data_IF_348060171092
#
_entry.id   IF_348060171092
#
_cell.length_a   1.000
_cell.length_b   1.000
_cell.length_c   1.000
_cell.angle_alpha   90.00
_cell.angle_beta   90.00
_cell.angle_gamma   90.00
#
_symmetry.space_group_name_H-M   'P 1'
#
loop_
_entity.id
_entity.type
_entity.pdbx_description
1 polymer ?
#
# COMPACT_ATOMS: atom_id res chain seq x y z
N UNK A 1 73.07 -1.12 41.23
CA UNK A 1 71.26 -1.02 40.82
C UNK A 1 71.11 -0.80 39.88
N UNK A 2 70.63 -1.86 39.20
CA UNK A 2 70.64 -1.89 37.54
C UNK A 2 68.55 -2.21 37.49
N UNK A 3 68.24 -1.00 36.81
CA UNK A 3 66.51 -1.04 37.10
C UNK A 3 66.55 -1.78 35.66
N UNK A 4 65.94 -2.82 36.05
CA UNK A 4 65.37 -3.35 34.91
C UNK A 4 63.91 -3.42 34.76
N UNK A 5 63.42 -2.81 33.24
CA UNK A 5 62.10 -2.19 32.77
C UNK A 5 61.56 -3.51 31.89
N UNK A 6 60.40 -4.10 33.28
CA UNK A 6 59.34 -5.35 32.27
C UNK A 6 58.66 -4.46 31.06
N UNK A 7 58.68 -4.53 29.77
CA UNK A 7 58.07 -4.15 28.76
C UNK A 7 56.77 -5.18 28.60
N UNK A 8 55.39 -4.76 29.23
CA UNK A 8 54.37 -5.93 28.86
C UNK A 8 53.30 -5.35 27.55
N UNK A 9 53.94 -6.19 26.75
CA UNK A 9 53.08 -6.31 25.29
C UNK A 9 51.19 -6.99 25.72
N UNK A 10 50.90 -5.93 25.35
CA UNK A 10 49.38 -6.28 25.38
C UNK A 10 49.05 -6.14 24.17
N UNK A 11 48.43 -7.93 23.70
CA UNK A 11 48.07 -7.83 22.52
C UNK A 11 46.53 -7.76 22.32
N UNK A 12 46.37 -6.82 21.78
CA UNK A 12 44.58 -6.49 21.43
C UNK A 12 44.59 -7.12 20.59
N UNK A 13 43.69 -8.24 21.01
CA UNK A 13 42.97 -9.46 19.44
C UNK A 13 41.88 -8.49 19.02
N UNK A 14 41.83 -7.78 18.20
CA UNK A 14 40.83 -7.33 16.95
C UNK A 14 39.82 -8.16 16.54
N UNK A 15 39.13 -8.73 17.36
CA UNK A 15 37.92 -9.49 16.57
C UNK A 15 37.11 -8.70 15.52
N UNK A 16 37.90 -8.82 14.21
CA UNK A 16 37.01 -8.20 13.13
C UNK A 16 36.16 -9.10 12.88
N UNK A 17 34.93 -8.55 12.76
CA UNK A 17 33.44 -9.05 12.35
C UNK A 17 33.54 -8.25 10.94
N UNK A 18 33.67 -9.51 10.49
CA UNK A 18 33.92 -10.22 8.87
C UNK A 18 32.08 -9.24 8.52
N UNK A 19 32.44 -8.36 7.44
CA UNK A 19 30.55 -8.14 7.89
C UNK A 19 30.07 -8.96 7.08
N UNK A 20 28.76 -9.38 6.72
CA UNK A 20 28.09 -10.35 6.40
C UNK A 20 27.96 -9.92 5.22
N UNK A 21 28.24 -11.45 3.90
CA UNK A 21 28.86 -10.72 2.81
C UNK A 21 27.24 -11.01 2.23
N UNK A 22 26.73 -10.03 1.80
CA UNK A 22 25.59 -9.14 1.40
C UNK A 22 25.18 -10.62 0.15
N UNK A 23 24.53 -11.59 0.02
CA UNK A 23 23.92 -12.19 -0.86
C UNK A 23 23.76 -11.95 -2.28
N UNK A 24 23.74 -12.21 -3.34
CA UNK A 24 23.73 -12.19 -4.57
C UNK A 24 21.91 -12.50 -4.95
N UNK A 25 21.38 -11.76 -6.12
CA UNK A 25 20.00 -12.21 -6.54
C UNK A 25 19.85 -13.65 -6.87
N UNK A 26 20.97 -14.47 -7.78
CA UNK A 26 21.17 -15.77 -7.78
C UNK A 26 20.78 -16.64 -6.33
N UNK A 27 21.63 -15.94 -5.53
CA UNK A 27 21.18 -16.76 -3.66
C UNK A 27 20.46 -16.58 -3.51
N UNK A 28 19.69 -15.74 -3.25
CA UNK A 28 18.21 -15.60 -2.89
C UNK A 28 17.20 -16.35 -4.44
N UNK A 29 17.19 -16.95 -5.08
CA UNK A 29 16.65 -17.35 -6.18
C UNK A 29 16.59 -18.69 -5.52
N UNK A 30 18.22 -19.63 -5.13
CA UNK A 30 18.40 -20.72 -4.93
C UNK A 30 18.18 -20.92 -3.45
N UNK A 31 17.93 -20.04 -2.52
CA UNK A 31 17.22 -19.97 -1.26
C UNK A 31 15.41 -20.62 -1.65
N UNK A 32 14.75 -19.49 -2.34
CA UNK A 32 13.38 -19.87 -2.69
C UNK A 32 13.38 -20.98 -3.21
N UNK A 33 13.98 -21.02 -4.52
CA UNK A 33 13.84 -22.89 -4.85
C UNK A 33 14.05 -23.29 -4.13
N UNK A 34 14.82 -23.54 -3.35
CA UNK A 34 15.09 -25.04 -2.13
C UNK A 34 14.02 -24.90 -0.91
N UNK A 35 13.03 -24.09 -0.60
CA UNK A 35 11.68 -23.58 -0.05
C UNK A 35 10.83 -24.12 -0.79
N UNK A 36 10.54 -23.75 -1.65
CA UNK A 36 9.44 -24.62 -2.79
C UNK A 36 9.55 -25.89 -3.33
N UNK A 37 10.76 -26.48 -3.60
CA UNK A 37 11.02 -28.22 -3.23
C UNK A 37 10.81 -28.62 -2.19
N UNK A 38 10.30 -28.48 -1.06
CA UNK A 38 10.13 -29.04 0.08
C UNK A 38 8.96 -29.80 0.11
N UNK A 39 8.96 -31.06 0.80
CA UNK A 39 8.01 -32.04 0.53
C UNK A 39 6.27 -31.45 0.99
N UNK A 40 6.48 -30.91 2.36
CA UNK A 40 5.05 -29.99 2.88
C UNK A 40 5.05 -28.40 2.14
N UNK A 41 5.96 -27.70 1.10
CA UNK A 41 5.69 -26.50 0.30
C UNK A 41 4.69 -27.59 -0.36
N UNK A 42 5.13 -28.45 -1.83
CA UNK A 42 4.50 -28.70 -2.82
C UNK A 42 3.20 -29.61 -1.78
N UNK A 43 3.15 -30.16 -0.57
CA UNK A 43 1.63 -30.74 -0.18
C UNK A 43 0.59 -29.54 -0.08
N UNK A 44 1.26 -27.96 0.43
CA UNK A 44 0.31 -27.20 0.33
C UNK A 44 -0.36 -26.46 -1.22
N UNK A 45 0.56 -26.18 -2.09
CA UNK A 45 0.51 -26.17 -3.30
C UNK A 45 -0.58 -27.50 -3.99
N UNK A 46 -0.27 -28.85 -3.42
CA UNK A 46 -1.59 -29.89 -3.74
C UNK A 46 -2.54 -29.76 -2.78
N UNK A 47 -2.67 -28.64 -1.86
CA UNK A 47 -4.06 -28.74 -1.28
C UNK A 47 -4.56 -27.35 -2.02
N UNK A 48 -3.96 -26.44 -2.59
CA UNK A 48 -4.72 -25.23 -3.21
C UNK A 48 -5.15 -25.92 -4.36
N UNK A 49 -4.24 -26.47 -5.46
CA UNK A 49 -4.75 -26.94 -6.29
C UNK A 49 -5.83 -28.03 -6.02
N UNK A 50 -6.39 -28.82 -5.08
CA UNK A 50 -7.58 -29.98 -4.78
C UNK A 50 -8.93 -28.92 -4.70
N UNK A 51 -8.35 -27.76 -3.89
CA UNK A 51 -9.49 -26.80 -3.16
C UNK A 51 -10.20 -25.99 -3.96
N UNK A 52 -9.53 -25.42 -5.53
CA UNK A 52 -10.16 -24.64 -6.56
C UNK A 52 -11.33 -24.27 -6.38
N UNK A 53 -12.24 -24.97 -6.37
CA UNK A 53 -13.93 -24.85 -6.62
C UNK A 53 -13.93 -24.29 -4.77
N UNK A 54 -13.57 -24.91 -3.88
CA UNK A 54 -13.97 -24.07 -2.46
C UNK A 54 -13.46 -22.83 -2.30
N UNK A 55 -12.16 -22.33 -2.63
CA UNK A 55 -11.33 -21.00 -2.93
C UNK A 55 -12.60 -19.80 -3.37
N UNK A 56 -12.70 -20.54 -4.75
CA UNK A 56 -13.52 -19.49 -5.53
C UNK A 56 -15.48 -19.17 -4.69
N UNK A 57 -15.38 -20.32 -4.38
CA UNK A 57 -17.53 -20.13 -4.02
C UNK A 57 -16.71 -19.20 -2.85
N UNK A 58 -15.78 -19.57 -1.72
CA UNK A 58 -15.77 -18.53 -0.40
C UNK A 58 -15.34 -17.12 -1.09
N UNK A 59 -14.11 -17.03 -1.54
CA UNK A 59 -13.95 -15.69 -2.67
C UNK A 59 -15.48 -14.74 -2.90
N UNK A 60 -15.98 -15.71 -3.54
CA UNK A 60 -17.57 -14.66 -4.25
C UNK A 60 -18.44 -14.66 -3.06
N UNK A 61 -18.40 -15.44 -1.89
CA UNK A 61 -19.27 -15.50 -0.89
C UNK A 61 -18.71 -13.83 -0.22
N UNK A 62 -17.55 -13.74 0.16
CA UNK A 62 -16.98 -12.50 0.79
C UNK A 62 -17.42 -11.66 0.01
N UNK A 63 -17.17 -11.38 -1.35
CA UNK A 63 -17.40 -10.30 -2.26
C UNK A 63 -18.92 -9.87 -1.91
N UNK A 64 -19.85 -10.72 -2.14
CA UNK A 64 -21.25 -10.55 -1.86
C UNK A 64 -21.93 -9.89 -1.12
N UNK A 65 -20.90 -9.61 0.07
CA UNK A 65 -21.11 -9.17 1.04
C UNK A 65 -20.42 -7.47 1.11
N UNK A 66 -21.20 -6.68 1.04
CA UNK A 66 -21.19 -4.84 0.80
C UNK A 66 -20.53 -4.53 1.63
N UNK A 67 -19.16 -4.05 1.32
CA UNK A 67 -18.40 -3.81 2.77
C UNK A 67 -17.94 -2.27 2.04
N UNK A 68 -18.52 -1.19 2.31
CA UNK A 68 -18.32 0.10 2.42
C UNK A 68 -17.34 0.65 3.21
N UNK A 69 -16.22 1.55 3.10
CA UNK A 69 -14.99 1.92 4.58
C UNK A 69 -16.22 2.38 5.17
N UNK A 70 -15.55 1.80 6.94
CA UNK A 70 -16.11 2.17 7.59
C UNK A 70 -17.50 1.22 7.83
N UNK A 71 -17.85 0.34 7.09
CA UNK A 71 -18.94 -0.95 7.22
C UNK A 71 -18.76 -1.96 7.20
N UNK A 72 -17.51 -2.18 7.32
CA UNK A 72 -16.70 -4.00 7.37
C UNK A 72 -17.05 -4.74 8.13
N UNK A 73 -18.02 -4.32 9.48
CA UNK A 73 -17.87 -5.33 10.23
C UNK A 73 -18.66 -6.87 9.93
N UNK A 74 -19.40 -6.50 8.72
CA UNK A 74 -20.71 -7.88 8.20
C UNK A 74 -19.47 -9.04 7.68
N UNK A 75 -18.49 -8.45 6.92
CA UNK A 75 -17.41 -9.01 6.03
C UNK A 75 -16.06 -9.43 7.28
N UNK A 76 -16.12 -8.50 7.96
CA UNK A 76 -15.07 -9.37 9.19
C UNK A 76 -15.27 -10.20 9.86
N UNK A 77 -17.28 -10.20 10.50
CA UNK A 77 -17.36 -11.59 11.03
C UNK A 77 -17.60 -12.63 10.23
N UNK A 78 -18.05 -12.53 8.92
CA UNK A 78 -17.92 -13.78 8.29
C UNK A 78 -16.39 -14.35 8.06
N UNK A 79 -15.12 -13.72 7.59
CA UNK A 79 -14.03 -13.74 7.90
C UNK A 79 -13.81 -14.61 9.31
N UNK A 80 -14.09 -13.82 10.46
CA UNK A 80 -13.73 -14.20 11.47
C UNK A 80 -13.94 -16.09 11.40
N UNK A 81 -15.19 -16.31 11.13
CA UNK A 81 -16.36 -17.65 11.37
C UNK A 81 -15.46 -18.44 10.50
N UNK A 82 -14.62 -17.97 9.04
CA UNK A 82 -13.76 -19.08 8.36
C UNK A 82 -12.34 -19.18 9.60
N UNK A 83 -11.80 -17.88 9.83
CA UNK A 83 -10.60 -18.24 10.41
C UNK A 83 -10.85 -19.11 11.39
N UNK A 84 -11.44 -19.44 12.60
CA UNK A 84 -11.94 -20.04 14.09
C UNK A 84 -11.90 -21.68 13.72
N UNK A 85 -11.68 -21.62 12.33
CA UNK A 85 -11.89 -23.38 12.17
C UNK A 85 -10.51 -23.57 11.75
N UNK A 86 -9.66 -23.35 11.99
CA UNK A 86 -8.25 -23.45 11.38
C UNK A 86 -6.92 -23.22 13.15
N UNK A 87 -5.88 -23.84 12.68
CA UNK A 87 -5.38 -23.91 13.88
C UNK A 87 -3.96 -22.82 14.32
N UNK A 88 -5.25 -21.39 14.75
CA UNK A 88 -4.45 -20.55 14.70
C UNK A 88 -4.43 -19.87 16.39
N UNK A 89 -3.36 -19.62 16.93
CA UNK A 89 -3.09 -19.27 18.19
C UNK A 89 -4.15 -17.65 18.92
N UNK A 90 -4.15 -17.38 18.09
CA UNK A 90 -4.52 -16.00 18.18
C UNK A 90 -5.46 -15.46 17.37
N UNK A 91 -6.98 -15.08 17.16
CA UNK A 91 -8.07 -14.73 16.55
C UNK A 91 -8.45 -13.22 17.28
N UNK A 92 -8.64 -12.05 16.96
CA UNK A 92 -9.15 -11.14 17.57
C UNK A 92 -9.54 -9.84 16.82
N UNK A 93 -9.98 -8.64 17.50
CA UNK A 93 -10.31 -7.67 16.62
C UNK A 93 -9.25 -6.68 16.96
N UNK A 94 -9.13 -5.68 16.81
CA UNK A 94 -7.71 -4.44 17.71
C UNK A 94 -9.42 -3.47 17.53
N UNK A 95 -8.88 -2.03 18.18
CA UNK A 95 -9.08 -0.85 18.58
C UNK A 95 -10.08 -0.02 17.73
N UNK A 96 -9.21 -0.83 16.22
CA UNK A 96 -10.05 -0.07 15.04
C UNK A 96 -10.74 -0.55 14.28
N UNK A 97 -10.76 -1.98 14.57
CA UNK A 97 -11.88 -3.00 14.11
C UNK A 97 -11.33 -3.93 12.92
N UNK A 98 -9.55 -3.91 12.62
CA UNK A 98 -9.29 -4.97 11.98
C UNK A 98 -9.22 -6.16 12.74
N UNK A 99 -9.33 -7.17 11.80
CA UNK A 99 -9.58 -8.80 12.60
C UNK A 99 -8.18 -8.85 12.16
N UNK A 100 -7.41 -9.56 13.16
CA UNK A 100 -5.99 -10.12 13.50
C UNK A 100 -6.17 -11.78 13.55
N UNK A 101 -5.11 -12.37 12.76
CA UNK A 101 -5.23 -13.71 13.37
C UNK A 101 -3.49 -14.28 13.35
N UNK A 102 -3.59 -14.71 14.45
CA UNK A 102 -1.48 -15.25 14.35
C UNK A 102 -1.64 -16.69 14.73
N UNK A 103 -0.24 -17.02 13.94
CA UNK A 103 -0.10 -18.06 13.61
C UNK A 103 1.28 -17.86 13.87
N UNK A 104 1.67 -18.40 15.56
CA UNK A 104 3.23 -18.65 15.84
C UNK A 104 4.20 -19.73 15.41
N UNK A 105 5.11 -18.69 15.52
CA UNK A 105 6.77 -20.13 14.82
C UNK A 105 7.05 -20.58 15.93
N UNK A 106 8.19 -21.43 15.97
CA UNK A 106 8.67 -22.27 16.90
C UNK A 106 10.17 -21.01 17.55
N UNK A 107 10.51 -20.09 16.80
CA UNK A 107 11.11 -19.02 17.80
C UNK A 107 10.83 -17.33 17.79
N UNK A 108 9.53 -17.56 17.08
CA UNK A 108 8.93 -16.13 17.14
C UNK A 108 9.58 -15.02 16.63
N UNK A 109 10.51 -15.12 16.07
CA UNK A 109 11.10 -14.29 14.93
C UNK A 109 11.69 -14.71 13.83
N UNK A 110 11.63 -14.23 12.53
CA UNK A 110 10.89 -13.11 12.59
C UNK A 110 9.30 -12.89 12.63
N UNK A 111 9.08 -11.74 13.25
CA UNK A 111 7.36 -11.37 12.92
C UNK A 111 6.84 -10.85 11.22
N UNK A 112 6.44 -11.58 10.50
CA UNK A 112 5.78 -10.90 9.49
C UNK A 112 4.48 -11.08 9.03
N UNK A 113 4.17 -9.54 8.83
CA UNK A 113 2.68 -8.81 9.06
C UNK A 113 2.50 -9.09 7.21
N UNK A 114 1.36 -10.47 7.24
CA UNK A 114 0.58 -10.09 5.72
C UNK A 114 -1.00 -9.71 5.85
N UNK A 115 -1.32 -8.25 5.36
CA UNK A 115 -2.52 -7.60 5.37
C UNK A 115 -3.48 -7.88 4.21
N UNK A 116 -4.58 -7.90 3.96
CA UNK A 116 -5.58 -7.27 2.64
C UNK A 116 -6.65 -6.54 3.44
N UNK A 117 -7.06 -5.51 2.53
CA UNK A 117 -8.28 -4.80 2.97
C UNK A 117 -9.19 -5.28 3.07
N UNK A 118 -10.61 -4.96 3.93
CA UNK A 118 -12.18 -5.72 3.92
C UNK A 118 -13.03 -4.79 3.04
N UNK A 119 -12.33 -3.53 3.23
CA UNK A 119 -13.35 -2.32 2.92
C UNK A 119 -13.24 -2.19 1.27
N UNK A 120 -14.25 -1.46 0.12
CA UNK A 120 -14.41 -0.99 -1.17
C UNK A 120 -15.00 0.45 -1.12
N UNK A 121 -14.52 1.13 -2.09
CA UNK A 121 -15.00 2.15 -2.42
C UNK A 121 -16.79 2.22 -2.88
N UNK A 122 -17.04 1.37 -2.43
CA UNK A 122 -18.79 1.59 -3.24
C UNK A 122 -19.58 1.87 -2.10
N UNK A 123 -20.91 2.24 -2.94
CA UNK A 123 -21.75 2.92 -1.35
C UNK A 123 -22.60 1.89 -0.69
N UNK A 124 -23.38 2.31 1.05
CA UNK A 124 -23.83 1.25 1.34
C UNK A 124 -25.46 1.35 0.40
N UNK A 125 -25.80 0.04 0.90
CA UNK A 125 -26.99 -0.98 0.12
C UNK A 125 -26.87 -1.22 -1.03
N UNK A 126 -25.41 -1.39 -2.03
CA UNK A 126 -25.24 -2.04 -2.77
C UNK A 126 -25.64 -3.09 -2.75
N UNK A 127 -26.42 -3.96 -3.66
CA UNK A 127 -26.22 -5.65 -3.97
C UNK A 127 -25.47 -6.14 -4.77
N UNK A 128 -24.44 -6.86 -4.26
CA UNK A 128 -23.45 -7.30 -5.21
C UNK A 128 -23.97 -8.78 -5.44
N UNK A 129 -23.85 -9.21 -6.17
CA UNK A 129 -23.84 -10.49 -7.12
C UNK A 129 -22.96 -10.91 -8.54
N UNK A 130 -22.07 -11.80 -7.54
CA UNK A 130 -21.10 -12.15 -8.73
C UNK A 130 -21.61 -12.94 -9.66
N UNK A 131 -20.53 -12.40 -10.96
CA UNK A 131 -21.15 -13.85 -12.26
C UNK A 131 -20.06 -14.40 -12.95
N UNK A 132 -19.70 -15.87 -12.67
CA UNK A 132 -18.56 -16.25 -13.54
C UNK A 132 -18.88 -16.92 -14.92
N UNK A 133 -18.36 -16.45 -15.89
CA UNK A 133 -18.49 -16.33 -16.87
C UNK A 133 -16.81 -16.00 -17.79
N UNK A 134 -16.37 -16.97 -18.55
CA UNK A 134 -15.57 -17.26 -19.36
C UNK A 134 -13.85 -17.13 -18.66
N UNK A 135 -13.84 -17.95 -17.61
CA UNK A 135 -12.63 -18.00 -16.31
C UNK A 135 -12.73 -17.17 -15.86
N UNK A 136 -13.56 -16.29 -16.21
CA UNK A 136 -13.29 -14.47 -15.22
C UNK A 136 -14.84 -14.61 -14.24
N UNK A 137 -14.70 -13.99 -12.86
CA UNK A 137 -15.21 -13.71 -11.84
C UNK A 137 -15.39 -12.00 -12.24
N UNK A 138 -16.72 -11.59 -12.20
CA UNK A 138 -17.30 -10.22 -12.24
C UNK A 138 -18.04 -10.31 -11.31
N UNK A 139 -17.65 -8.90 -10.64
CA UNK A 139 -18.46 -8.51 -9.34
C UNK A 139 -17.50 -7.18 -8.73
N UNK A 140 -18.37 -6.12 -8.31
CA UNK A 140 -17.73 -4.89 -7.06
C UNK A 140 -17.18 -5.32 -6.48
N UNK A 141 -15.31 -5.13 -6.15
CA UNK A 141 -14.48 -5.15 -5.17
C UNK A 141 -13.98 -6.82 -5.15
N UNK A 142 -14.59 -7.45 -6.28
CA UNK A 142 -13.83 -8.73 -6.51
C UNK A 142 -12.38 -8.73 -6.22
N UNK A 143 -11.36 -7.67 -7.10
CA UNK A 143 -10.13 -7.70 -7.21
C UNK A 143 -9.42 -6.64 -5.86
N UNK A 144 -10.77 -5.97 -5.42
CA UNK A 144 -10.03 -4.95 -4.66
C UNK A 144 -10.85 -4.96 -3.49
N UNK A 145 -10.75 -5.52 -2.25
CA UNK A 145 -9.41 -6.06 -2.28
C UNK A 145 -9.38 -7.88 -1.86
N UNK A 146 -11.43 -8.32 -2.24
CA UNK A 146 -11.65 -9.59 -1.42
C UNK A 146 -10.16 -11.06 -2.02
N UNK A 147 -10.12 -10.71 -3.37
CA UNK A 147 -9.32 -11.46 -3.83
C UNK A 147 -8.04 -11.71 -3.11
N UNK A 148 -7.44 -10.84 -2.20
CA UNK A 148 -6.30 -10.87 -0.90
C UNK A 148 -6.78 -11.19 -0.12
N UNK A 149 -8.05 -11.34 0.60
CA UNK A 149 -8.67 -11.55 1.93
C UNK A 149 -8.59 -13.14 1.36
N UNK A 150 -9.37 -13.75 0.41
CA UNK A 150 -9.25 -14.83 0.51
C UNK A 150 -8.04 -15.48 0.18
N UNK A 151 -7.14 -15.23 -0.50
CA UNK A 151 -5.52 -15.56 -0.84
C UNK A 151 -4.60 -15.83 0.64
N UNK A 152 -5.54 -14.86 1.44
CA UNK A 152 -4.69 -15.01 2.90
C UNK A 152 -5.52 -16.46 3.69
N UNK A 153 -6.82 -16.08 3.05
CA UNK A 153 -7.45 -17.66 3.98
C UNK A 153 -7.16 -18.94 3.60
N UNK A 154 -6.68 -18.90 2.03
CA UNK A 154 -6.57 -20.31 1.20
C UNK A 154 -4.66 -20.59 1.63
N UNK A 155 -3.82 -19.63 2.14
CA UNK A 155 -2.92 -20.06 2.37
C UNK A 155 -2.79 -20.43 3.98
N UNK A 156 -3.46 -19.50 4.95
CA UNK A 156 -3.22 -20.38 6.12
C UNK A 156 -4.21 -21.88 6.06
N UNK A 157 -5.05 -22.27 5.51
CA UNK A 157 -5.54 -23.59 5.45
C UNK A 157 -4.67 -24.66 4.69
N UNK A 158 -3.72 -23.86 3.61
CA UNK A 158 -2.51 -24.53 2.78
C UNK A 158 -1.59 -24.91 3.88
N UNK A 159 -1.19 -23.89 4.86
CA UNK A 159 -0.18 -24.15 5.70
C UNK A 159 -0.94 -24.93 6.88
N UNK A 160 -2.20 -25.57 7.04
CA UNK A 160 -2.45 -25.90 8.60
C UNK A 160 -2.41 -27.76 7.80
N UNK A 161 -3.25 -27.68 6.65
CA UNK A 161 -3.27 -28.89 5.97
C UNK A 161 -1.74 -29.58 5.44
N UNK A 162 -1.03 -29.00 5.25
CA UNK A 162 0.19 -29.10 4.85
C UNK A 162 1.12 -29.33 6.64
N UNK A 163 0.86 -29.11 7.38
CA UNK A 163 1.50 -29.09 8.72
C UNK A 163 2.89 -28.40 8.83
N UNK A 164 2.97 -27.00 8.06
CA UNK A 164 3.77 -26.49 8.13
C UNK A 164 4.20 -25.91 9.15
N UNK A 165 5.18 -25.78 9.81
CA UNK A 165 5.85 -24.95 10.78
C UNK A 165 6.94 -23.74 10.55
N UNK A 166 6.85 -22.91 10.97
CA UNK A 166 7.45 -21.88 10.54
C UNK A 166 8.50 -21.52 11.81
N UNK A 167 9.63 -20.62 11.25
CA UNK A 167 10.17 -20.37 12.73
C UNK A 167 10.03 -18.72 13.34
N UNK A 168 9.40 -18.20 12.22
CA UNK A 168 8.90 -16.81 12.67
C UNK A 168 7.38 -17.03 12.51
N UNK A 169 6.91 -15.82 13.15
CA UNK A 169 5.82 -15.27 13.44
C UNK A 169 5.00 -15.30 11.85
N UNK A 170 3.63 -15.52 11.94
CA UNK A 170 2.97 -14.98 10.85
C UNK A 170 1.58 -14.38 11.14
N UNK A 171 1.40 -13.04 10.99
CA UNK A 171 0.63 -12.49 11.50
C UNK A 171 -0.15 -11.75 9.97
N UNK A 172 -1.62 -12.58 10.54
CA UNK A 172 -2.51 -12.13 9.05
C UNK A 172 -3.30 -11.02 9.42
N UNK A 173 -3.44 -9.92 9.05
CA UNK A 173 -4.34 -8.49 9.31
C UNK A 173 -5.42 -8.04 8.15
N UNK A 174 -6.41 -8.92 8.18
CA UNK A 174 -7.53 -7.91 7.78
C UNK A 174 -8.12 -6.79 8.15
N UNK A 175 -7.78 -5.71 7.76
CA UNK A 175 -7.76 -4.15 7.79
C UNK A 175 -8.66 -3.84 7.48
N UNK A 176 -9.44 -2.14 8.23
CA UNK A 176 -10.27 -1.86 7.47
C UNK A 176 -10.08 0.02 6.84
N UNK A 177 -10.93 0.40 6.44
CA UNK A 177 -10.88 1.76 5.84
C UNK A 177 -9.79 2.11 5.03
N UNK A 178 -9.05 1.12 4.16
CA UNK A 178 -8.33 1.56 3.53
C UNK A 178 -8.30 2.33 2.49
N UNK A 179 -9.56 2.39 1.96
CA UNK A 179 -9.90 2.94 0.32
C UNK A 179 -10.00 4.44 0.87
N UNK A 180 -10.13 4.86 2.21
CA UNK A 180 -10.62 6.49 2.59
C UNK A 180 -9.15 7.04 3.33
N UNK A 181 -8.99 6.73 5.02
CA UNK A 181 -8.75 6.86 5.59
C UNK A 181 -6.91 6.51 5.81
N UNK A 182 -6.45 4.95 5.75
CA UNK A 182 -6.00 4.29 6.03
C UNK A 182 -5.57 3.89 7.47
N UNK A 183 -7.29 4.07 8.26
CA UNK A 183 -7.06 3.91 9.45
C UNK A 183 -7.05 2.91 10.45
N UNK A 184 -6.94 1.60 9.38
CA UNK A 184 -6.71 0.44 10.19
C UNK A 184 -5.39 -0.19 10.23
N UNK A 185 -4.74 0.21 9.20
CA UNK A 185 -3.51 -0.27 9.42
C UNK A 185 -2.50 0.93 9.71
N UNK A 186 -2.95 1.98 9.85
CA UNK A 186 -2.49 3.37 11.01
C UNK A 186 -2.64 2.54 12.73
N UNK A 187 -3.53 2.29 12.80
CA UNK A 187 -4.14 2.06 13.92
C UNK A 187 -3.22 0.70 14.64
N UNK A 188 -2.88 -0.54 13.54
CA UNK A 188 -2.10 -1.56 13.16
C UNK A 188 -0.89 -1.37 13.91
N UNK A 189 -0.07 -0.41 12.73
CA UNK A 189 1.50 0.14 13.03
C UNK A 189 1.87 0.54 13.74
N UNK A 190 0.51 1.59 14.35
CA UNK A 190 0.87 2.27 15.94
C UNK A 190 1.35 1.44 16.84
N UNK A 191 0.32 0.46 17.30
CA UNK A 191 0.26 -0.30 18.50
C UNK A 191 1.54 -1.51 18.41
N UNK A 192 1.75 -1.61 17.09
CA UNK A 192 2.86 -2.70 16.94
C UNK A 192 4.03 -2.27 16.47
N UNK A 193 4.76 -1.04 16.60
CA UNK A 193 5.63 -0.48 16.73
C UNK A 193 6.61 -1.11 16.83
N UNK A 194 8.26 -1.76 16.57
CA UNK A 194 8.93 -2.16 17.13
C UNK A 194 9.03 -3.65 17.46
N UNK A 195 7.49 -3.79 16.83
CA UNK A 195 7.12 -5.77 16.92
C UNK A 195 7.92 -6.40 15.73
N UNK A 196 7.00 -5.70 14.60
CA UNK A 196 7.08 -6.47 13.16
C UNK A 196 8.27 -5.75 12.72
N UNK A 197 8.83 -6.82 11.93
CA UNK A 197 9.83 -6.81 11.38
C UNK A 197 9.80 -7.00 9.87
N UNK A 198 8.71 -7.33 9.43
CA UNK A 198 8.45 -7.12 8.10
C UNK A 198 6.80 -7.06 7.50
N UNK A 199 6.32 -5.90 6.51
CA UNK A 199 5.31 -5.97 6.28
C UNK A 199 4.66 -5.99 4.86
N UNK A 200 3.63 -6.56 4.51
CA UNK A 200 3.28 -7.46 3.03
C UNK A 200 1.95 -6.85 3.23
N UNK A 201 1.41 -5.55 2.42
CA UNK A 201 0.12 -5.46 2.12
C UNK A 201 -0.06 -6.27 0.90
N UNK A 202 -1.07 -7.14 0.96
CA UNK A 202 -1.76 -7.95 -0.68
C UNK A 202 -2.20 -7.08 -1.14
N UNK A 203 -1.96 -6.28 -1.97
CA UNK A 203 -2.57 -5.01 -2.64
C UNK A 203 -1.74 -5.05 -4.63
N UNK A 204 -2.65 -4.48 -5.09
CA UNK A 204 -2.01 -3.96 -6.70
C UNK A 204 -1.77 -5.29 -7.22
N UNK A 205 -0.54 -5.25 -8.07
CA UNK A 205 -0.27 -6.01 -9.12
C UNK A 205 0.35 -7.55 -8.64
N UNK A 206 -0.11 -8.46 -9.70
CA UNK A 206 0.35 -9.47 -9.81
C UNK A 206 1.24 -10.40 -9.90
N UNK A 207 2.17 -9.79 -11.20
CA UNK A 207 3.14 -10.19 -11.37
C UNK A 207 4.46 -9.24 -11.41
N UNK A 208 4.53 -7.95 -10.24
CA UNK A 208 5.45 -7.52 -9.45
C UNK A 208 4.96 -7.16 -8.19
N UNK A 209 5.39 -6.14 -7.72
CA UNK A 209 5.63 -5.38 -6.56
C UNK A 209 6.09 -4.13 -6.22
N UNK A 210 5.60 -3.21 -5.49
CA UNK A 210 5.97 -1.67 -5.31
C UNK A 210 6.78 -1.91 -3.43
N UNK A 211 7.72 -1.05 -3.87
CA UNK A 211 8.90 -1.42 -2.19
C UNK A 211 8.92 0.22 -2.18
N UNK A 212 7.82 1.13 -2.33
CA UNK A 212 8.16 2.24 -1.59
C UNK A 212 6.65 3.02 -2.05
N UNK A 213 6.56 4.07 -1.20
CA UNK A 213 4.82 4.80 -1.49
C UNK A 213 5.34 6.46 -2.19
N UNK A 214 4.17 6.20 -3.47
CA UNK A 214 3.98 8.11 -3.84
C UNK A 214 3.35 8.84 -2.61
N UNK A 215 4.15 10.17 -2.47
CA UNK A 215 3.34 11.30 -2.08
C UNK A 215 2.75 11.78 -2.57
N UNK A 216 1.59 12.12 -1.95
CA UNK A 216 0.07 12.55 -2.25
C UNK A 216 -0.38 13.70 -2.03
N UNK A 217 -0.63 15.05 -2.14
CA UNK A 217 -0.68 16.30 -1.62
C UNK A 217 -1.99 16.60 -2.55
N UNK A 218 -3.16 16.93 -2.11
CA UNK A 218 -4.10 17.74 -2.41
C UNK A 218 -4.96 19.28 -1.25
N UNK A 219 -4.63 20.02 -2.39
CA UNK A 219 -4.99 21.67 -2.25
C UNK A 219 -5.61 21.99 -3.18
N UNK A 220 -6.74 23.27 -2.15
CA UNK A 220 -8.20 24.31 -3.25
C UNK A 220 -7.06 25.28 -2.31
N UNK A 221 -6.62 26.40 -3.72
CA UNK A 221 -6.56 27.39 -3.38
C UNK A 221 -7.18 28.41 -4.05
N UNK A 222 -7.77 29.26 -2.46
CA UNK A 222 -8.78 30.38 -3.16
C UNK A 222 -8.03 31.93 -3.22
N UNK A 223 -8.62 32.79 -4.31
CA UNK A 223 -8.39 33.89 -4.50
C UNK A 223 -9.22 34.96 -4.18
N UNK A 224 -9.53 36.02 -2.86
CA UNK A 224 -10.24 36.30 -2.51
C UNK A 224 -9.82 38.12 -2.62
N UNK A 225 -11.32 38.66 -3.21
CA UNK A 225 -11.54 39.90 -3.37
C UNK A 225 -12.42 40.48 -2.33
N UNK A 226 -12.97 42.09 -2.74
CA UNK A 226 -14.18 42.47 -2.82
C UNK A 226 -15.38 42.03 -2.99
N UNK A 227 -15.27 41.22 -4.75
CA UNK A 227 -16.42 40.94 -5.49
C UNK A 227 -16.82 42.46 -5.61
N UNK A 228 -18.27 42.38 -6.26
CA UNK A 228 -18.78 43.70 -6.57
C UNK A 228 -19.66 43.39 -8.10
N UNK A 229 -20.74 44.55 -8.41
CA UNK A 229 -21.11 44.76 -9.81
C UNK A 229 -20.51 44.81 -10.93
N UNK A 230 -20.79 44.07 -11.94
CA UNK A 230 -19.99 44.06 -13.22
C UNK A 230 -19.85 45.28 -13.79
N UNK A 231 -20.72 46.46 -13.24
CA UNK A 231 -20.77 47.61 -13.88
C UNK A 231 -20.23 48.83 -12.79
N UNK A 232 -19.63 48.14 -11.46
CA UNK A 232 -18.80 48.66 -10.56
C UNK A 232 -17.14 48.82 -11.38
N UNK A 233 -16.75 49.88 -11.22
CA UNK A 233 -15.27 50.20 -11.75
C UNK A 233 -14.18 49.70 -10.54
N UNK A 234 -14.71 49.60 -9.45
CA UNK A 234 -13.64 49.01 -8.40
C UNK A 234 -14.59 47.85 -7.28
N UNK A 235 -13.81 47.00 -7.49
CA UNK A 235 -12.56 46.64 -7.35
C UNK A 235 -12.55 46.55 -9.63
N UNK A 236 -11.18 46.54 -9.77
CA UNK A 236 -11.34 46.44 -11.43
C UNK A 236 -11.38 44.95 -11.89
N UNK A 237 -11.05 44.54 -10.84
CA UNK A 237 -11.06 42.64 -10.92
C UNK A 237 -12.02 41.84 -10.61
N UNK A 238 -12.39 40.26 -11.16
CA UNK A 238 -12.92 39.25 -10.58
C UNK A 238 -11.82 38.52 -9.92
N UNK A 239 -11.68 38.02 -8.86
CA UNK A 239 -11.01 36.67 -8.39
C UNK A 239 -10.56 35.84 -9.39
N UNK A 240 -11.59 35.49 -11.01
CA UNK A 240 -10.94 34.35 -11.89
C UNK A 240 -9.91 34.94 -12.61
N UNK A 241 -9.43 36.26 -12.86
CA UNK A 241 -8.09 36.61 -13.38
C UNK A 241 -7.15 36.54 -12.58
N UNK A 242 -6.90 36.79 -11.49
CA UNK A 242 -5.29 36.32 -10.63
C UNK A 242 -5.63 34.44 -11.27
N UNK A 243 -6.64 33.96 -10.92
CA UNK A 243 -6.62 32.45 -10.68
C UNK A 243 -6.58 31.74 -12.35
N UNK A 244 -7.05 32.55 -13.30
CA UNK A 244 -6.53 32.09 -14.87
C UNK A 244 -5.30 31.82 -14.69
N UNK A 245 -4.60 33.41 -14.08
CA UNK A 245 -3.23 33.51 -14.86
C UNK A 245 -2.28 32.54 -14.04
N UNK A 246 -2.57 32.38 -12.63
CA UNK A 246 -2.22 31.45 -11.34
C UNK A 246 -2.02 30.19 -12.40
N UNK A 247 -3.03 29.26 -12.78
CA UNK A 247 -3.63 28.31 -13.42
C UNK A 247 -2.81 28.14 -14.35
N UNK A 248 -2.34 28.71 -15.27
CA UNK A 248 -1.59 28.90 -16.69
C UNK A 248 -0.44 28.83 -16.43
N UNK A 249 0.18 29.30 -15.63
CA UNK A 249 2.00 30.00 -15.06
C UNK A 249 1.93 27.99 -14.35
N UNK A 250 0.94 27.70 -13.13
CA UNK A 250 1.53 26.55 -13.02
C UNK A 250 2.14 25.49 -13.89
N UNK A 251 0.72 25.22 -14.81
CA UNK A 251 1.00 24.23 -16.12
C UNK A 251 2.43 24.60 -16.87
N UNK A 252 3.17 25.37 -16.62
CA UNK A 252 4.51 25.88 -16.93
C UNK A 252 5.47 25.28 -16.24
N UNK A 253 5.42 24.66 -14.95
CA UNK A 253 6.07 24.66 -14.34
C UNK A 253 7.44 22.98 -14.88
N UNK A 254 8.23 22.90 -14.65
CA UNK A 254 8.54 22.25 -15.34
C UNK A 254 8.60 20.76 -13.77
N UNK A 255 7.97 19.60 -13.74
CA UNK A 255 7.63 18.52 -13.47
C UNK A 255 8.68 17.55 -13.54
N UNK A 256 9.04 17.12 -12.69
CA UNK A 256 10.20 16.15 -12.90
C UNK A 256 9.46 14.60 -13.32
N UNK A 257 9.91 13.88 -14.34
CA UNK A 257 9.90 12.56 -14.61
C UNK A 257 10.50 11.20 -13.97
N UNK A 258 11.51 11.75 -13.27
CA UNK A 258 12.37 11.55 -12.49
C UNK A 258 13.09 12.08 -11.20
N UNK A 259 12.42 11.86 -10.12
CA UNK A 259 11.71 10.91 -9.43
C UNK A 259 10.29 11.26 -9.66
N UNK A 260 9.54 10.22 -10.14
CA UNK A 260 8.06 10.22 -10.86
C UNK A 260 7.65 11.04 -10.09
N UNK A 261 6.64 11.98 -11.01
CA UNK A 261 5.95 13.08 -10.43
C UNK A 261 4.82 13.74 -11.78
N UNK A 262 3.79 14.02 -10.76
CA UNK A 262 2.57 14.53 -11.89
C UNK A 262 1.88 16.02 -10.92
N UNK A 263 1.59 16.43 -11.80
CA UNK A 263 0.83 17.93 -11.33
C UNK A 263 -0.56 17.44 -12.30
N UNK A 264 -2.01 18.25 -11.32
CA UNK A 264 -3.20 18.25 -12.28
C UNK A 264 -3.69 19.06 -11.36
N UNK A 265 -4.54 19.92 -12.00
CA UNK A 265 -5.31 20.91 -11.80
C UNK A 265 -7.40 20.00 -12.13
N UNK A 266 -7.71 19.83 -10.90
CA UNK A 266 -8.87 18.88 -11.09
C UNK A 266 -10.46 19.29 -11.36
N UNK A 267 -10.12 20.43 -10.52
CA UNK A 267 -11.57 21.43 -10.50
C UNK A 267 -11.19 23.07 -10.04
N UNK A 268 -12.25 23.50 -10.85
CA UNK A 268 -12.57 24.95 -10.45
C UNK A 268 -13.74 25.35 -10.54
N UNK A 269 -13.96 26.52 -9.58
CA UNK A 269 -14.88 26.89 -9.28
C UNK A 269 -14.90 28.33 -8.87
N UNK A 270 -15.93 29.03 -7.69
CA UNK A 270 -15.94 30.37 -7.76
C UNK A 270 -16.96 31.07 -8.57
N UNK A 271 -17.50 32.43 -8.34
CA UNK A 271 -19.08 33.18 -8.38
C UNK A 271 -20.47 32.17 -8.61
N UNK A 272 -21.45 32.79 -8.27
CA UNK A 272 -22.67 32.28 -8.32
C UNK A 272 -23.72 32.83 -9.54
N UNK A 273 -23.07 33.80 -9.95
CA UNK A 273 -24.03 34.58 -10.92
C UNK A 273 -23.00 35.71 -12.14
N UNK A 274 -23.64 35.68 -13.19
CA UNK A 274 -23.09 36.20 -14.29
C UNK A 274 -22.40 37.69 -14.56
N UNK A 275 -23.42 38.29 -13.69
CA UNK A 275 -23.04 39.42 -13.42
C UNK A 275 -22.84 40.82 -12.48
N UNK A 276 -21.87 39.38 -11.35
CA UNK A 276 -20.99 39.65 -10.22
C UNK A 276 -19.83 39.70 -10.57
N UNK A 277 -18.92 40.53 -9.79
CA UNK A 277 -17.07 39.97 -9.87
C UNK A 277 -17.30 38.64 -8.72
N UNK A 278 -16.46 37.64 -8.92
CA UNK A 278 -16.16 36.99 -7.74
C UNK A 278 -15.62 37.36 -6.62
N UNK A 279 -15.66 37.33 -5.67
CA UNK A 279 -15.01 37.59 -4.43
C UNK A 279 -14.34 36.50 -3.89
N UNK A 280 -14.94 35.31 -4.23
CA UNK A 280 -13.93 34.24 -4.18
C UNK A 280 -14.22 33.40 -5.36
N UNK A 281 -12.91 32.93 -6.03
CA UNK A 281 -12.56 32.05 -6.60
C UNK A 281 -11.50 31.02 -6.70
N UNK A 282 -11.35 29.47 -6.83
CA UNK A 282 -10.26 28.49 -6.28
C UNK A 282 -10.75 27.40 -7.47
N UNK A 283 -9.13 26.63 -7.29
CA UNK A 283 -9.25 25.56 -8.02
C UNK A 283 -8.16 24.73 -6.83
N UNK A 284 -8.28 23.30 -7.51
CA UNK A 284 -8.00 22.20 -6.57
C UNK A 284 -6.35 22.13 -7.52
N UNK A 285 -5.48 21.44 -6.55
CA UNK A 285 -3.84 20.59 -7.21
C UNK A 285 -3.70 19.34 -6.69
N UNK A 286 -3.85 18.44 -7.42
CA UNK A 286 -3.54 17.08 -7.06
C UNK A 286 -1.72 17.13 -7.22
N UNK A 287 -0.93 17.03 -6.31
CA UNK A 287 0.83 16.63 -6.10
C UNK A 287 1.21 15.63 -6.02
N UNK A 288 1.45 14.47 -7.05
CA UNK A 288 2.30 13.42 -6.39
C UNK A 288 3.95 13.27 -6.80
N UNK A 289 4.39 13.11 -6.03
CA UNK A 289 5.86 12.78 -6.12
C UNK A 289 6.40 11.01 -5.78
N UNK A 290 7.50 10.73 -6.14
CA UNK A 290 8.00 9.47 -5.02
C UNK A 290 9.37 10.37 -4.35
N UNK A 291 9.41 11.79 -4.38
CA UNK A 291 10.37 12.48 -3.92
C UNK A 291 9.47 13.43 -3.30
N UNK A 292 9.79 13.57 -1.69
CA UNK A 292 9.26 15.01 -0.56
C UNK A 292 10.01 15.68 -1.08
N UNK A 293 11.01 15.75 -1.57
CA UNK A 293 12.16 17.17 -1.93
C UNK A 293 11.07 17.92 -3.80
N UNK A 294 11.22 17.25 -4.39
CA UNK A 294 10.18 17.35 -5.14
C UNK A 294 8.61 18.09 -5.11
N UNK A 295 8.01 17.26 -3.70
CA UNK A 295 7.07 17.75 -3.80
C UNK A 295 6.89 19.08 -2.68
N UNK A 296 8.12 19.09 -1.58
CA UNK A 296 8.25 20.22 -1.51
C UNK A 296 8.62 21.83 -2.12
N UNK A 297 9.36 21.34 -3.59
CA UNK A 297 9.59 22.41 -4.47
C UNK A 297 8.47 22.95 -5.04
N UNK A 298 8.12 22.07 -5.63
CA UNK A 298 6.39 22.30 -6.40
C UNK A 298 5.76 22.98 -5.58
N UNK A 299 5.47 22.40 -4.46
CA UNK A 299 4.72 23.65 -3.10
C UNK A 299 5.42 25.08 -3.38
N UNK A 300 6.60 24.99 -2.64
CA UNK A 300 6.95 27.13 -3.11
C UNK A 300 6.99 27.14 -3.96
N UNK A 301 6.82 26.61 -5.29
CA UNK A 301 7.14 27.01 -6.30
C UNK A 301 4.92 27.82 -6.97
N UNK A 302 4.34 26.66 -6.12
CA UNK A 302 2.86 27.14 -6.76
C UNK A 302 2.54 28.48 -6.40
N UNK A 303 3.26 28.42 -4.58
CA UNK A 303 2.64 29.36 -3.27
C UNK A 303 3.43 30.66 -4.15
N UNK A 304 4.51 30.99 -4.50
CA UNK A 304 5.18 32.62 -5.00
C UNK A 304 4.06 32.59 -5.78
N UNK A 305 3.52 31.62 -7.19
CA UNK A 305 3.26 32.45 -8.16
C UNK A 305 1.58 32.93 -7.88
N UNK A 306 1.06 31.80 -6.67
CA UNK A 306 -0.06 32.38 -6.39
C UNK A 306 -0.60 33.76 -5.57
N UNK A 307 0.71 33.80 -4.81
CA UNK A 307 1.13 35.36 -4.19
C UNK A 307 1.59 36.31 -5.17
N UNK A 308 1.99 36.09 -6.10
CA UNK A 308 2.49 37.42 -7.22
C UNK A 308 1.20 37.74 -7.76
N UNK A 309 0.41 36.62 -7.84
CA UNK A 309 -0.88 37.03 -9.07
C UNK A 309 -2.08 37.49 -8.42
N UNK A 310 -1.66 37.23 -6.91
CA UNK A 310 -2.56 38.15 -6.19
C UNK A 310 -2.63 39.35 -5.74
N UNK A 311 -1.03 39.53 -5.45
CA UNK A 311 -0.53 41.01 -5.41
C UNK A 311 -1.07 41.86 -6.48
N UNK A 312 -1.00 41.71 -8.12
CA UNK A 312 -0.90 42.18 -9.14
C UNK A 312 -2.16 42.84 -8.99
N UNK A 313 -3.10 42.77 -8.24
CA UNK A 313 -4.78 42.65 -8.47
C UNK A 313 -5.23 43.12 -7.19
N UNK A 314 -4.39 43.38 -5.87
CA UNK A 314 -5.00 43.77 -4.19
C UNK A 314 -5.89 42.98 -3.88
N UNK A 315 -5.60 41.10 -3.94
CA UNK A 315 -6.60 40.31 -4.05
C UNK A 315 -5.72 39.67 -2.66
N UNK A 316 -6.19 38.66 -1.66
CA UNK A 316 -5.51 37.75 -1.30
C UNK A 316 -5.39 36.36 -1.54
N UNK A 317 -4.81 35.33 -0.84
CA UNK A 317 -4.95 33.81 -1.27
C UNK A 317 -5.01 33.43 -0.01
N UNK A 318 -5.77 31.92 -0.12
CA UNK A 318 -6.45 31.27 1.22
C UNK A 318 -5.76 30.03 1.07
N UNK A 319 -5.31 28.92 1.30
CA UNK A 319 -5.05 27.26 0.86
C UNK A 319 -5.41 26.63 1.82
N UNK A 320 -6.44 25.56 1.23
CA UNK A 320 -6.86 24.75 2.35
C UNK A 320 -6.27 23.45 2.05
N UNK A 321 -5.92 22.59 3.12
CA UNK A 321 -5.29 20.99 2.76
C UNK A 321 -6.32 20.14 2.93
N UNK A 322 -6.67 19.60 1.13
CA UNK A 322 -7.24 18.40 1.12
C UNK A 322 -6.79 17.05 2.06
N UNK A 323 -5.94 16.98 1.81
CA UNK A 323 -4.95 15.85 2.10
C UNK A 323 -3.81 16.12 1.58
N UNK A 324 -3.27 15.70 2.74
CA UNK A 324 -1.09 15.10 2.56
C UNK A 324 -0.66 14.42 2.99
N UNK A 325 -0.20 13.54 2.23
CA UNK A 325 0.56 12.13 2.49
C UNK A 325 2.13 12.33 2.08
N UNK A 326 3.39 12.26 2.60
CA UNK A 326 4.41 12.43 1.98
C UNK A 326 4.99 10.90 1.62
N UNK A 327 5.93 11.01 0.87
CA UNK A 327 6.23 9.55 0.08
C UNK A 327 6.90 8.71 0.76
N UNK A 328 6.54 7.73 1.04
CA UNK A 328 7.11 6.51 1.83
C UNK A 328 8.25 5.50 1.07
N UNK A 329 9.55 6.35 1.64
CA UNK A 329 10.52 5.40 1.28
C UNK A 329 11.40 5.43 2.32
N UNK A 330 11.96 4.30 2.36
CA UNK A 330 13.06 3.75 3.29
C UNK A 330 14.62 3.71 2.48
N UNK A 331 15.75 5.05 2.58
CA UNK A 331 16.91 4.83 2.21
C UNK A 331 17.18 2.93 2.08
N UNK A 332 18.15 3.00 1.00
CA UNK A 332 18.42 1.69 0.39
C UNK A 332 17.75 0.48 0.58
N UNK A 333 15.93 0.66 0.85
CA UNK A 333 14.79 -0.58 0.58
C UNK A 333 15.09 -1.65 -0.34
N UNK A 334 15.73 -0.70 -1.62
CA UNK A 334 15.24 -1.54 -3.26
C UNK A 334 16.00 -3.01 -2.82
N UNK A 335 16.84 -2.63 -2.23
CA UNK A 335 18.30 -3.95 -1.95
C UNK A 335 18.06 -4.29 -0.60
N UNK A 336 17.02 -4.35 0.03
CA UNK A 336 16.41 -5.20 1.55
C UNK A 336 16.14 -6.22 1.30
N UNK A 337 16.36 -6.63 2.29
CA UNK A 337 16.36 -8.57 2.31
C UNK A 337 14.98 -8.90 1.93
N UNK A 338 13.86 -8.49 2.46
CA UNK A 338 12.62 -8.43 1.86
C UNK A 338 12.23 -8.14 0.42
N UNK A 339 12.92 -7.06 -0.22
CA UNK A 339 12.94 -7.30 -1.46
C UNK A 339 13.06 -7.78 -2.31
N UNK A 340 14.54 -8.61 -2.12
CA UNK A 340 15.41 -9.46 -2.68
C UNK A 340 14.72 -10.87 -2.35
N UNK A 341 14.05 -11.13 -1.84
CA UNK A 341 13.62 -11.91 -1.23
C UNK A 341 12.12 -11.89 -1.94
N UNK A 342 11.50 -11.41 -2.22
CA UNK A 342 10.08 -10.60 -2.76
C UNK A 342 10.36 -11.06 -4.68
N UNK A 343 11.54 -10.45 -5.24
CA UNK A 343 12.18 -10.93 -5.96
C UNK A 343 12.01 -12.53 -6.79
N UNK A 344 12.78 -12.84 -5.56
CA UNK A 344 13.26 -14.05 -5.81
C UNK A 344 11.82 -15.25 -6.34
N UNK A 345 10.69 -14.53 -5.29
CA UNK A 345 9.84 -15.12 -4.94
C UNK A 345 8.98 -15.05 -6.06
N UNK A 346 8.78 -14.21 -7.00
CA UNK A 346 8.64 -13.93 -8.25
C UNK A 346 9.06 -15.15 -9.52
N UNK A 347 10.12 -14.36 -9.37
CA UNK A 347 11.09 -15.44 -10.60
C UNK A 347 10.83 -16.78 -10.20
N UNK A 348 10.72 -17.39 -9.14
CA UNK A 348 10.67 -18.67 -8.95
C UNK A 348 9.04 -19.44 -9.34
N UNK A 349 8.41 -18.30 -8.73
CA UNK A 349 7.22 -18.87 -9.59
C UNK A 349 6.94 -18.17 -11.46
N UNK A 350 8.06 -18.64 -11.83
CA UNK A 350 7.68 -18.07 -13.52
C UNK A 350 7.27 -16.76 -13.91
N UNK A 351 7.57 -15.46 -13.39
CA UNK A 351 7.77 -14.28 -13.51
C UNK A 351 8.60 -13.15 -13.37
N UNK A 352 8.73 -12.83 -14.51
CA UNK A 352 9.58 -11.79 -14.65
C UNK A 352 9.39 -10.17 -14.10
N UNK A 353 9.42 -9.83 -12.61
CA UNK A 353 8.95 -9.31 -12.11
C UNK A 353 8.86 -7.49 -12.55
N UNK A 354 7.95 -6.98 -12.60
CA UNK A 354 8.02 -5.17 -12.83
C UNK A 354 7.94 -4.74 -10.75
N UNK A 355 9.01 -4.24 -10.79
CA UNK A 355 9.46 -4.08 -9.41
C UNK A 355 9.56 -1.73 -9.27
N UNK A 356 7.76 -1.84 -8.59
CA UNK A 356 8.03 -0.19 -8.25
C UNK A 356 7.85 0.24 -7.46
N UNK A 357 8.28 1.66 -7.50
CA UNK A 357 8.43 1.92 -6.49
C UNK A 357 7.36 3.58 -5.90
N UNK A 358 6.11 3.33 -6.56
CA UNK A 358 5.44 4.33 -6.54
C UNK A 358 4.15 3.61 -5.67
N UNK A 359 3.92 2.71 -5.15
CA UNK A 359 3.02 2.16 -4.08
C UNK A 359 1.82 3.13 -3.62
N UNK A 360 0.24 3.32 -3.63
CA UNK A 360 -0.29 3.91 -2.83
C UNK A 360 -1.48 3.10 -2.28
N UNK A 361 -1.11 2.56 -0.94
CA UNK A 361 -1.77 1.57 -0.31
C UNK A 361 -1.11 0.99 1.51
N UNK A 362 -1.87 0.14 1.81
CA UNK A 362 -1.29 -0.22 3.41
C UNK A 362 0.16 -0.46 3.62
N UNK A 363 1.03 -0.72 2.47
CA UNK A 363 2.34 -0.86 2.91
C UNK A 363 2.88 0.65 2.76
N UNK A 364 2.52 1.67 2.54
CA UNK A 364 2.88 3.15 2.42
C UNK A 364 2.90 3.55 3.71
N UNK A 365 1.86 3.18 4.72
CA UNK A 365 1.70 3.12 6.50
C UNK A 365 2.77 3.07 7.23
N UNK A 366 3.65 1.53 6.81
CA UNK A 366 4.44 0.29 7.24
C UNK A 366 5.82 1.20 6.85
N UNK A 367 6.39 1.67 5.71
CA UNK A 367 7.44 2.59 5.64
C UNK A 367 7.53 3.88 6.10
N UNK A 368 6.28 4.66 6.41
CA UNK A 368 6.55 5.51 6.64
C UNK A 368 6.59 5.43 8.29
N UNK A 369 6.29 4.92 8.86
CA UNK A 369 6.93 4.21 10.21
C UNK A 369 7.90 3.53 10.24
N UNK A 370 8.94 2.98 9.29
CA UNK A 370 10.71 2.39 9.20
C UNK A 370 10.59 1.59 9.27
N UNK A 371 8.99 0.83 8.75
CA UNK A 371 8.97 -0.92 8.61
C UNK A 371 9.23 -1.29 7.25
N UNK A 372 9.86 -2.18 6.76
CA UNK A 372 10.34 -2.79 5.90
C UNK A 372 9.34 -3.56 5.12
N UNK A 373 8.69 -2.92 4.22
CA UNK A 373 7.14 -2.96 3.30
C UNK A 373 7.12 -3.41 1.79
N UNK A 374 6.96 -4.04 1.21
CA UNK A 374 6.06 -4.11 -0.11
C UNK A 374 4.30 -4.28 -0.47
N UNK A 375 4.29 -3.77 -1.37
CA UNK A 375 2.77 -4.57 -1.68
C UNK A 375 3.05 -5.16 -3.23
N UNK A 376 2.04 -6.56 -3.11
CA UNK A 376 1.96 -7.08 -4.40
C UNK A 376 0.55 -8.22 -4.40
N UNK A 377 -0.51 -8.36 -5.60
CA UNK A 377 -1.90 -8.96 -5.39
C UNK A 377 -1.10 -10.40 -5.48
N UNK A 378 -2.50 -10.82 -5.81
CA UNK A 378 -2.12 -12.45 -5.86
C UNK A 378 -3.40 -13.30 -7.23
N UNK A 379 -3.47 -11.85 -7.71
CA UNK A 379 -4.25 -12.66 -9.60
C UNK A 379 -4.55 -11.59 -10.29
N UNK A 380 -4.51 -11.33 -11.38
CA UNK A 380 -4.90 -10.42 -12.49
C UNK A 380 -6.28 -9.99 -12.64
N UNK A 381 -6.53 -8.90 -12.02
CA UNK A 381 -7.84 -8.53 -11.94
C UNK A 381 -8.17 -6.45 -12.73
N UNK A 382 -9.15 -6.22 -13.44
CA UNK A 382 -9.29 -5.29 -14.14
C UNK A 382 -10.52 -4.25 -13.49
N UNK A 383 -10.54 -3.42 -13.84
CA UNK A 383 -11.72 -2.24 -13.44
C UNK A 383 -12.00 -2.21 -12.23
N UNK A 384 -10.88 -1.95 -11.35
CA UNK A 384 -11.17 -1.67 -10.06
C UNK A 384 -11.78 -0.90 -9.86
N UNK A 385 -12.31 -0.04 -8.30
CA UNK A 385 -13.21 0.74 -8.18
C UNK A 385 -14.29 0.95 -9.29
N UNK A 386 -14.79 0.39 -10.59
CA UNK A 386 -15.90 0.50 -11.08
C UNK A 386 -16.98 -0.95 -10.81
N UNK A 387 -18.11 -1.11 -11.28
CA UNK A 387 -19.52 -1.90 -11.39
C UNK A 387 -18.84 -3.37 -12.65
N UNK A 388 -17.82 -3.05 -13.11
CA UNK A 388 -17.41 -3.47 -13.99
C UNK A 388 -16.33 -4.72 -13.59
N UNK A 389 -15.69 -4.45 -12.44
CA UNK A 389 -14.92 -4.78 -11.83
C UNK A 389 -14.21 -6.48 -11.98
N UNK A 390 -13.32 -7.28 -12.56
CA UNK A 390 -13.16 -8.58 -12.47
C UNK A 390 -11.95 -8.84 -12.26
N UNK A 391 -12.05 -10.54 -12.31
CA UNK A 391 -10.41 -11.26 -12.01
C UNK A 391 -10.51 -12.51 -12.73
N UNK A 392 -9.36 -13.07 -13.18
CA UNK A 392 -8.77 -14.47 -13.91
C UNK A 392 -9.07 -15.07 -12.33
N UNK A 393 -9.50 -16.58 -12.78
CA UNK A 393 -9.99 -17.30 -12.07
C UNK A 393 -8.41 -18.65 -11.59
N UNK A 394 -8.43 -19.21 -13.04
CA UNK A 394 -6.63 -19.73 -12.85
C UNK A 394 -5.54 -19.07 -12.56
N UNK A 395 -5.23 -18.31 -12.97
CA UNK A 395 -4.20 -16.98 -12.26
C UNK A 395 -3.98 -16.83 -11.01
N UNK A 396 -5.42 -16.92 -10.16
CA UNK A 396 -5.49 -16.35 -8.80
C UNK A 396 -4.92 -17.45 -8.08
N UNK A 397 -5.24 -18.69 -8.43
CA UNK A 397 -4.52 -19.96 -7.52
C UNK A 397 -3.05 -20.23 -7.89
N UNK A 398 -2.38 -19.54 -9.22
CA UNK A 398 -1.28 -19.63 -8.82
C UNK A 398 -0.46 -18.35 -7.77
N UNK A 399 -1.26 -16.92 -7.96
CA UNK A 399 -1.20 -15.90 -7.36
C UNK A 399 -1.16 -16.56 -5.24
N UNK A 400 -2.27 -17.45 -5.30
CA UNK A 400 -2.20 -18.19 -3.48
C UNK A 400 -1.12 -18.98 -3.29
N UNK A 401 -0.07 -19.38 -4.46
CA UNK A 401 0.40 -20.11 -4.38
C UNK A 401 1.49 -19.14 -4.16
N UNK A 402 1.85 -18.39 -5.06
CA UNK A 402 2.99 -17.21 -4.53
C UNK A 402 3.01 -16.63 -3.24
N UNK A 403 1.91 -16.07 -2.54
CA UNK A 403 1.61 -15.67 -1.63
C UNK A 403 2.29 -16.76 -0.21
N UNK A 404 1.78 -17.70 -0.49
CA UNK A 404 2.20 -18.71 0.44
C UNK A 404 3.87 -18.70 0.37
N UNK A 405 4.37 -19.18 -0.85
CA UNK A 405 5.92 -19.34 -1.08
C UNK A 405 6.34 -17.73 -0.20
N UNK A 406 5.91 -16.65 -0.37
CA UNK A 406 6.54 -15.46 0.55
C UNK A 406 6.47 -15.45 1.95
N UNK A 407 5.41 -15.80 2.48
CA UNK A 407 4.94 -16.62 3.70
C UNK A 407 5.72 -17.26 4.15
N UNK A 408 6.40 -18.33 3.84
CA UNK A 408 7.50 -19.48 4.61
C UNK A 408 8.66 -19.47 4.10
N UNK A 409 8.99 -18.45 3.11
CA UNK A 409 10.26 -18.10 2.52
C UNK A 409 10.94 -17.21 3.80
N UNK A 410 9.68 -16.30 3.78
CA UNK A 410 10.28 -14.86 4.58
C UNK A 410 10.26 -15.16 6.24
N UNK A 411 9.59 -16.47 6.59
CA UNK A 411 9.07 -16.32 8.45
C UNK A 411 10.01 -18.17 8.36
N UNK A 412 10.41 -18.62 7.78
CA UNK A 412 11.84 -19.31 7.49
C UNK A 412 10.89 -21.21 7.96
N UNK A 413 11.09 -22.14 7.38
CA UNK A 413 10.47 -23.15 7.80
C UNK A 413 11.44 -24.55 8.74
N UNK A 414 10.71 -24.93 10.10
CA UNK A 414 11.82 -26.05 10.38
C UNK A 414 12.22 -26.94 9.25
#
# INVERSE_FOLDING_TARGET
MRTVILLVLIIIALCGTTPAQVKTVPEYIDEVTSVANRANVKAAYDYIDRNQQNILREWIAITEINSPSGHEQQRAKYVESLLRQYHLDDVHYDSAGNLIAVRKGTLGKPVIVFDAHMDTVFQPGLTIKAQVREGKVYAPGIGDDTRNVEALLATIRALDAAKIKTKGDLVFVFTVEEETTFKGVQAYVDANKGKIDQYIALDGGYEGFTYAGIGINWYRHHFIGPGGHTRSQTPPYSATLPLARAIDRIYQLKVPTNPSSNLNIGMIGGSEVVNAKAADAWFTVDLRSTSNDVLADLEKQIAAILDDEAAKVGMTVKTDVISKSPAAVIPGHRDSYLVRMAEAVHRVMGFDPSIGNAGSNNSSVALLAGISSISTGSGPCDGSHSLAENCEIEPFYKGIKKTLLLEVALAGIE
#
